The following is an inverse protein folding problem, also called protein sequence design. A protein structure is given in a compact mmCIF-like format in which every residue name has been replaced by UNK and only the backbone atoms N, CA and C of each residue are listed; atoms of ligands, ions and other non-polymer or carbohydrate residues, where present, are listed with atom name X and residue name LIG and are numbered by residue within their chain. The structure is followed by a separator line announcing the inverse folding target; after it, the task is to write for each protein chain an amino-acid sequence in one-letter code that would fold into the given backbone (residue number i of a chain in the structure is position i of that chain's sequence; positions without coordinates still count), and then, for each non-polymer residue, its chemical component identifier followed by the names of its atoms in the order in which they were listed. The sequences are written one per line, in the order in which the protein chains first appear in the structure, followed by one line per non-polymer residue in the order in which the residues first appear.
data_IF_516889188302
#
_entry.id   IF_516889188302
#
_cell.length_a   1.000
_cell.length_b   1.000
_cell.length_c   1.000
_cell.angle_alpha   90.00
_cell.angle_beta   90.00
_cell.angle_gamma   90.00
#
_symmetry.space_group_name_H-M   'P 1'
#
loop_
_entity.id
_entity.type
_entity.pdbx_description
1 polymer ?
#
# COMPACT_ATOMS: atom_id res chain seq x y z
N UNK A 1 7.05 7.20 -38.40
CA UNK A 1 5.30 6.47 -37.92
C UNK A 1 5.02 6.62 -37.03
N UNK A 2 4.67 7.97 -35.87
CA UNK A 2 3.44 8.71 -36.48
C UNK A 2 2.52 8.33 -34.99
N UNK A 3 3.37 8.49 -33.83
CA UNK A 3 2.63 8.14 -32.66
C UNK A 3 1.02 9.22 -32.77
N UNK A 4 0.21 9.14 -32.95
CA UNK A 4 -0.87 9.63 -32.76
C UNK A 4 -1.89 8.95 -31.64
N UNK A 5 -2.25 9.86 -30.79
CA UNK A 5 -2.48 10.22 -29.85
C UNK A 5 -4.15 9.96 -30.29
N UNK A 6 -4.96 8.57 -30.15
CA UNK A 6 -6.34 8.00 -30.39
C UNK A 6 -7.36 8.98 -29.16
N UNK A 7 -8.12 9.80 -29.78
CA UNK A 7 -9.44 10.34 -29.00
C UNK A 7 -10.33 9.34 -27.94
N UNK A 8 -10.03 9.43 -26.79
CA UNK A 8 -10.49 8.50 -26.04
C UNK A 8 -10.85 9.65 -24.48
N UNK A 9 -11.76 10.49 -24.83
CA UNK A 9 -11.87 11.61 -23.15
C UNK A 9 -11.39 12.68 -23.40
N UNK A 10 -11.73 14.09 -22.76
CA UNK A 10 -11.44 14.63 -22.53
C UNK A 10 -10.56 15.07 -21.32
N UNK A 11 -9.75 15.87 -21.47
CA UNK A 11 -8.46 16.32 -19.99
C UNK A 11 -9.47 17.96 -19.75
N UNK A 12 -9.35 17.83 -18.14
CA UNK A 12 -9.79 19.02 -17.69
C UNK A 12 -8.44 19.43 -16.18
N UNK A 13 -8.93 20.75 -16.09
CA UNK A 13 -7.89 21.25 -14.87
C UNK A 13 -8.89 21.23 -13.97
N UNK A 14 -8.06 21.59 -12.47
CA UNK A 14 -8.85 21.71 -11.84
C UNK A 14 -10.19 22.77 -11.44
N UNK A 15 -11.10 22.11 -11.39
CA UNK A 15 -12.77 22.73 -11.43
C UNK A 15 -12.54 24.58 -11.12
N UNK A 16 -11.47 25.33 -10.72
CA UNK A 16 -11.07 26.29 -10.21
C UNK A 16 -10.87 28.05 -11.55
N UNK A 17 -9.85 27.96 -12.46
CA UNK A 17 -9.25 29.16 -13.06
C UNK A 17 -10.49 29.00 -14.08
N UNK A 18 -11.63 30.04 -14.00
CA UNK A 18 -11.98 30.38 -15.28
C UNK A 18 -10.48 31.27 -16.36
N UNK A 19 -10.43 31.43 -17.54
CA UNK A 19 -9.77 31.73 -18.66
C UNK A 19 -8.10 31.38 -18.26
N UNK A 20 -7.78 30.19 -17.54
CA UNK A 20 -6.71 29.41 -17.60
C UNK A 20 -5.96 29.15 -19.09
N UNK A 21 -6.63 28.83 -19.88
CA UNK A 21 -5.84 28.58 -21.04
C UNK A 21 -5.26 27.33 -21.15
N UNK A 22 -6.07 26.14 -20.39
CA UNK A 22 -5.58 25.01 -20.16
C UNK A 22 -5.54 24.20 -21.56
N UNK A 23 -4.46 23.94 -22.28
CA UNK A 23 -4.54 23.26 -23.34
C UNK A 23 -3.37 24.05 -24.49
N UNK A 24 -2.93 25.18 -24.06
CA UNK A 24 -2.60 26.02 -24.93
C UNK A 24 -1.29 25.67 -25.19
N UNK A 25 -0.31 24.59 -24.70
CA UNK A 25 0.24 23.52 -25.67
C UNK A 25 0.07 22.35 -25.11
N UNK A 26 0.47 21.51 -25.47
CA UNK A 26 0.80 19.89 -25.26
C UNK A 26 1.93 19.52 -25.69
N UNK A 27 2.23 18.65 -25.24
CA UNK A 27 3.93 17.95 -25.09
C UNK A 27 3.59 16.30 -24.35
N UNK A 28 4.09 15.30 -25.89
CA UNK A 28 4.17 14.10 -25.13
C UNK A 28 5.45 13.93 -25.31
N UNK A 29 5.48 12.96 -23.80
CA UNK A 29 7.03 12.97 -23.06
C UNK A 29 7.46 11.02 -22.99
N UNK A 30 7.81 10.70 -23.60
CA UNK A 30 8.20 9.29 -23.92
C UNK A 30 7.98 8.51 -22.86
N UNK A 31 7.89 7.28 -22.01
CA UNK A 31 8.04 7.21 -20.41
C UNK A 31 8.10 7.53 -19.57
N UNK A 32 7.92 8.54 -19.20
CA UNK A 32 7.95 9.51 -17.91
C UNK A 32 7.64 8.92 -16.61
N UNK A 33 6.61 7.86 -16.61
CA UNK A 33 6.29 6.61 -15.65
C UNK A 33 7.41 5.79 -15.33
N UNK A 34 8.49 5.35 -16.77
CA UNK A 34 9.15 4.35 -16.80
C UNK A 34 8.32 2.91 -16.20
N UNK A 35 7.19 3.05 -17.23
CA UNK A 35 6.40 1.76 -17.50
C UNK A 35 5.90 1.86 -18.72
N UNK A 36 6.60 2.06 -19.82
CA UNK A 36 6.97 2.03 -21.30
C UNK A 36 5.73 2.71 -22.11
N UNK A 37 5.22 3.70 -21.08
CA UNK A 37 4.24 4.26 -22.07
C UNK A 37 4.26 5.76 -21.80
N UNK A 38 3.74 6.54 -23.25
CA UNK A 38 4.11 7.74 -22.92
C UNK A 38 3.34 8.36 -22.04
N UNK A 39 3.70 9.81 -21.51
CA UNK A 39 3.16 10.83 -20.53
C UNK A 39 2.71 11.41 -21.50
N UNK A 40 1.56 12.74 -20.98
CA UNK A 40 1.26 13.84 -21.76
C UNK A 40 1.58 15.36 -20.78
N UNK A 41 2.27 15.88 -21.24
CA UNK A 41 2.25 17.48 -20.28
C UNK A 41 1.59 18.50 -20.92
N UNK A 42 0.70 19.16 -20.38
CA UNK A 42 -0.27 20.15 -20.72
C UNK A 42 0.12 21.08 -19.71
N UNK A 43 0.51 22.53 -20.99
CA UNK A 43 0.30 23.73 -20.33
C UNK A 43 -1.08 24.49 -19.87
N UNK A 44 -1.41 25.69 -19.04
CA UNK A 44 -2.10 26.22 -18.69
C UNK A 44 -1.48 27.67 -18.23
N UNK A 45 -1.08 28.61 -19.14
CA UNK A 45 -0.17 29.68 -18.96
C UNK A 45 -0.74 31.03 -18.05
N UNK A 46 -1.55 31.19 -18.22
CA UNK A 46 -2.64 31.85 -17.62
C UNK A 46 -3.29 31.45 -16.02
N UNK A 47 -2.96 30.18 -15.42
CA UNK A 47 -3.52 30.37 -14.10
C UNK A 47 -2.33 30.77 -12.94
N UNK A 48 -2.94 30.79 -12.28
CA UNK A 48 -2.56 31.74 -11.26
C UNK A 48 -2.00 33.27 -11.36
N UNK A 49 -2.94 33.95 -11.85
CA UNK A 49 -2.89 35.04 -12.02
C UNK A 49 -1.70 35.25 -13.08
N UNK A 50 -1.71 34.88 -14.27
CA UNK A 50 -0.23 34.60 -15.23
C UNK A 50 1.00 34.80 -15.45
N UNK A 51 0.60 33.62 -13.64
CA UNK A 51 2.13 33.14 -13.35
C UNK A 51 2.23 31.60 -14.67
N UNK A 52 1.45 30.86 -14.45
CA UNK A 52 1.13 29.80 -15.34
C UNK A 52 1.31 28.63 -14.29
N UNK A 53 0.94 27.13 -15.24
CA UNK A 53 1.11 25.96 -14.62
C UNK A 53 0.88 24.56 -15.98
N UNK A 54 2.01 23.88 -15.23
CA UNK A 54 1.85 22.76 -16.02
C UNK A 54 1.37 21.33 -15.49
N UNK A 55 0.38 20.67 -16.20
CA UNK A 55 -0.33 19.41 -15.32
C UNK A 55 0.96 18.58 -16.61
N UNK A 56 0.86 17.23 -15.55
CA UNK A 56 1.56 16.07 -16.46
C UNK A 56 0.38 14.69 -16.43
N UNK A 57 -0.12 13.89 -17.30
CA UNK A 57 -1.01 13.35 -17.41
C UNK A 57 -0.52 11.98 -17.40
N UNK A 58 -0.36 10.78 -16.93
CA UNK A 58 -0.19 9.54 -17.25
C UNK A 58 -1.09 8.81 -18.60
N UNK A 59 -0.71 7.71 -19.33
CA UNK A 59 -1.53 7.23 -20.07
C UNK A 59 -1.54 5.60 -19.62
N UNK A 60 -2.56 4.97 -19.60
CA UNK A 60 -2.56 3.36 -19.43
C UNK A 60 -3.09 2.95 -20.73
N UNK A 61 -2.33 1.24 -20.83
CA UNK A 61 -3.06 0.60 -21.85
C UNK A 61 -4.34 0.99 -22.41
N UNK A 62 -5.15 1.03 -23.44
CA UNK A 62 -6.28 1.45 -23.70
C UNK A 62 -7.19 2.84 -23.46
N UNK A 63 -6.37 3.72 -22.73
CA UNK A 63 -7.15 5.24 -22.33
C UNK A 63 -6.10 6.12 -21.80
N UNK A 64 -6.23 7.16 -22.29
CA UNK A 64 -5.60 8.56 -21.15
C UNK A 64 -6.72 8.34 -19.95
N UNK A 65 -5.76 8.13 -18.98
CA UNK A 65 -6.82 8.11 -17.77
C UNK A 65 -7.40 9.37 -17.44
N UNK A 66 -8.71 9.64 -17.61
CA UNK A 66 -9.23 10.91 -17.15
C UNK A 66 -9.14 11.12 -16.00
N UNK A 67 -8.65 10.43 -15.01
CA UNK A 67 -8.59 10.17 -13.36
C UNK A 67 -7.09 10.59 -13.00
N UNK A 68 -7.14 11.40 -12.75
CA UNK A 68 -6.02 11.88 -11.22
C UNK A 68 -4.73 10.84 -10.83
N UNK A 69 -3.80 11.23 -9.97
CA UNK A 69 -3.02 10.94 -9.17
C UNK A 69 -1.94 11.75 -8.84
N UNK A 70 -1.55 12.00 -7.69
CA UNK A 70 -0.34 13.09 -7.19
C UNK A 70 -0.08 13.16 -5.75
N UNK A 71 1.63 12.70 -6.07
CA UNK A 71 2.61 12.71 -5.54
C UNK A 71 2.14 14.74 -4.80
N UNK A 72 2.38 14.49 -3.62
CA UNK A 72 2.50 15.70 -3.06
C UNK A 72 3.98 16.08 -2.68
N UNK A 73 4.91 16.45 -3.20
CA UNK A 73 5.71 17.26 -2.46
C UNK A 73 5.81 18.47 -1.50
N UNK A 74 5.77 18.20 -0.17
CA UNK A 74 5.51 19.30 0.36
C UNK A 74 6.74 19.16 1.44
N UNK A 75 7.58 19.97 1.38
CA UNK A 75 8.41 19.99 2.64
C UNK A 75 7.97 21.02 3.72
N UNK A 76 7.75 20.26 5.10
CA UNK A 76 7.91 20.65 6.48
C UNK A 76 6.50 20.53 6.61
N UNK A 77 6.05 20.18 8.17
CA UNK A 77 5.65 20.72 9.12
C UNK A 77 4.10 19.46 9.01
N UNK A 78 4.36 18.62 10.10
CA UNK A 78 3.45 17.45 10.67
C UNK A 78 2.86 18.61 12.00
N UNK A 79 1.59 18.56 11.76
CA UNK A 79 0.85 18.51 12.74
C UNK A 79 -0.77 18.61 12.58
N UNK A 80 -1.43 17.20 13.46
CA UNK A 80 -2.73 17.43 13.91
C UNK A 80 -4.16 16.97 12.68
N UNK A 81 -4.71 15.73 12.99
CA UNK A 81 -6.40 16.07 12.59
C UNK A 81 -6.58 15.56 11.04
N UNK A 82 -7.92 14.18 11.34
CA UNK A 82 -8.63 13.98 11.10
C UNK A 82 -8.84 13.53 9.88
N UNK A 83 -9.38 11.99 9.21
CA UNK A 83 -9.83 11.62 8.28
C UNK A 83 -10.88 12.55 7.72
N UNK A 84 -10.83 12.33 6.12
CA UNK A 84 -12.25 12.34 5.31
C UNK A 84 -11.90 13.07 4.15
N UNK A 85 -12.47 12.25 2.86
CA UNK A 85 -12.19 12.22 1.27
C UNK A 85 -10.57 11.72 1.03
N UNK A 86 -10.84 10.79 -0.19
CA UNK A 86 -10.31 10.13 -1.34
C UNK A 86 -10.49 10.96 -2.34
N UNK A 87 -9.55 12.18 -2.21
CA UNK A 87 -9.77 12.93 -3.68
C UNK A 87 -8.06 12.40 -4.23
N UNK A 88 -7.67 12.22 -5.52
CA UNK A 88 -7.71 12.09 -6.69
C UNK A 88 -7.65 13.07 -7.06
N UNK A 89 -6.33 14.09 -7.64
CA UNK A 89 -5.36 14.99 -7.90
C UNK A 89 -4.53 14.29 -8.70
N UNK A 90 -4.53 15.42 -9.65
CA UNK A 90 -3.12 15.45 -11.25
C UNK A 90 -1.78 16.34 -10.64
N UNK A 91 -1.00 15.45 -10.98
CA UNK A 91 0.51 15.90 -10.59
C UNK A 91 0.60 17.58 -11.11
N UNK A 92 0.96 18.55 -10.60
CA UNK A 92 0.48 20.09 -11.06
C UNK A 92 1.56 20.61 -10.90
N UNK A 93 2.52 21.64 -11.82
CA UNK A 93 3.49 22.34 -11.32
C UNK A 93 3.35 23.84 -11.33
N UNK A 94 3.06 24.36 -10.23
CA UNK A 94 2.92 26.04 -9.92
C UNK A 94 4.54 26.63 -10.69
N UNK A 95 4.45 27.75 -11.06
CA UNK A 95 5.12 28.40 -11.84
C UNK A 95 6.40 29.01 -10.07
N UNK A 96 5.09 29.27 -9.18
CA UNK A 96 5.32 30.06 -7.95
C UNK A 96 6.11 28.75 -7.16
N UNK A 97 5.81 27.44 -6.99
CA UNK A 97 6.59 26.41 -6.52
C UNK A 97 8.00 26.33 -6.97
N UNK A 98 8.66 27.04 -8.00
CA UNK A 98 10.06 27.22 -8.78
C UNK A 98 10.60 27.93 -7.54
N UNK A 99 10.07 29.10 -7.04
CA UNK A 99 10.88 29.96 -6.27
C UNK A 99 11.34 31.26 -7.30
N UNK A 100 10.55 31.27 -8.41
CA UNK A 100 10.87 32.27 -9.38
C UNK A 100 9.72 33.34 -9.83
N UNK A 101 10.22 34.19 -10.20
CA UNK A 101 8.68 35.14 -10.41
C UNK A 101 8.92 34.97 -12.19
N UNK A 102 8.26 34.14 -12.80
CA UNK A 102 7.55 33.51 -14.35
C UNK A 102 6.35 34.16 -14.08
N UNK A 103 6.07 34.41 -15.44
CA UNK A 103 4.77 34.61 -15.95
C UNK A 103 4.73 33.76 -17.22
N UNK A 104 3.78 33.32 -17.68
CA UNK A 104 3.00 32.77 -18.62
C UNK A 104 3.98 30.97 -19.01
N UNK A 105 4.32 30.80 -17.30
CA UNK A 105 4.73 29.55 -17.43
C UNK A 105 3.94 28.38 -18.10
N UNK A 106 4.24 27.22 -18.78
CA UNK A 106 3.42 26.25 -19.94
C UNK A 106 3.15 27.01 -20.88
N UNK A 107 3.71 28.25 -21.46
CA UNK A 107 3.02 28.43 -22.79
C UNK A 107 3.42 28.09 -24.13
N UNK A 108 4.72 27.13 -24.24
CA UNK A 108 4.77 26.11 -24.90
C UNK A 108 5.60 24.81 -24.02
N UNK A 109 5.48 23.66 -24.29
CA UNK A 109 6.47 22.25 -23.76
C UNK A 109 6.98 21.50 -24.96
N UNK A 110 8.21 20.97 -24.79
CA UNK A 110 8.63 19.54 -25.45
C UNK A 110 9.43 18.88 -24.44
N UNK A 111 9.77 17.50 -24.56
CA UNK A 111 9.92 16.44 -23.72
C UNK A 111 10.03 15.33 -24.58
N UNK A 112 11.16 15.46 -25.34
CA UNK A 112 12.22 14.13 -26.21
C UNK A 112 13.35 13.81 -26.09
N UNK A 113 13.93 14.83 -25.24
CA UNK A 113 15.30 14.62 -25.05
C UNK A 113 15.79 14.83 -23.74
N UNK A 114 16.71 13.75 -23.21
CA UNK A 114 17.80 13.76 -22.35
C UNK A 114 18.70 14.80 -21.95
N UNK A 115 18.18 15.52 -21.12
CA UNK A 115 18.92 17.24 -21.07
C UNK A 115 20.70 17.03 -20.17
N UNK A 116 20.47 15.86 -19.06
CA UNK A 116 21.53 16.14 -18.19
C UNK A 116 22.14 14.58 -18.43
N UNK A 117 21.36 13.76 -19.13
CA UNK A 117 22.24 12.04 -19.67
C UNK A 117 22.56 11.12 -18.29
N UNK A 118 21.53 11.25 -17.76
CA UNK A 118 20.91 10.53 -17.01
C UNK A 118 20.11 8.77 -17.20
N UNK A 119 19.87 9.08 -18.61
CA UNK A 119 18.65 8.07 -19.34
C UNK A 119 17.39 8.13 -19.17
N UNK A 120 16.97 9.44 -18.72
CA UNK A 120 15.91 10.00 -18.64
C UNK A 120 15.26 10.98 -19.33
N UNK A 121 13.70 10.84 -20.23
CA UNK A 121 13.39 12.19 -20.80
C UNK A 121 12.89 13.46 -20.05
N UNK A 122 13.64 14.22 -19.97
CA UNK A 122 13.56 15.72 -19.35
C UNK A 122 12.52 16.52 -20.04
N UNK A 123 11.71 17.38 -19.01
CA UNK A 123 10.65 18.31 -19.80
C UNK A 123 11.22 19.88 -19.81
N UNK A 124 11.22 20.72 -21.03
CA UNK A 124 11.52 21.95 -21.21
C UNK A 124 10.23 22.76 -21.21
N UNK A 125 10.06 23.85 -20.70
CA UNK A 125 8.68 24.43 -20.53
C UNK A 125 8.92 25.90 -20.74
N UNK A 126 8.13 26.73 -21.68
CA UNK A 126 8.45 27.96 -21.70
C UNK A 126 7.93 28.60 -20.96
N UNK A 127 8.29 30.03 -20.86
CA UNK A 127 8.06 31.50 -19.85
C UNK A 127 7.93 32.54 -20.96
N UNK A 128 7.46 33.79 -20.18
CA UNK A 128 7.75 35.28 -20.63
C UNK A 128 9.20 35.77 -20.41
N UNK A 129 10.51 35.52 -21.45
CA UNK A 129 11.59 35.86 -21.34
C UNK A 129 12.46 34.88 -20.67
N UNK A 130 11.79 33.43 -20.30
CA UNK A 130 12.74 32.29 -19.81
C UNK A 130 12.13 31.19 -20.47
N UNK A 131 13.67 29.99 -20.21
CA UNK A 131 13.02 28.53 -20.42
C UNK A 131 13.28 28.01 -19.20
N UNK A 132 12.70 26.67 -18.93
CA UNK A 132 12.82 26.22 -17.55
C UNK A 132 12.99 24.58 -17.89
N UNK A 133 13.90 24.30 -17.59
CA UNK A 133 14.24 22.39 -17.91
C UNK A 133 13.74 21.60 -16.62
N UNK A 134 12.77 20.67 -16.84
CA UNK A 134 12.11 19.99 -15.48
C UNK A 134 12.97 18.49 -15.79
N UNK A 135 13.60 18.58 -14.70
CA UNK A 135 14.41 16.96 -14.40
C UNK A 135 13.99 15.72 -14.18
N UNK A 136 13.84 14.80 -15.25
CA UNK A 136 13.11 13.41 -14.43
C UNK A 136 13.91 13.06 -13.13
N UNK A 137 13.18 12.01 -12.67
CA UNK A 137 13.87 10.71 -11.50
C UNK A 137 13.00 9.54 -11.69
N UNK A 138 14.22 8.92 -11.36
CA UNK A 138 13.98 7.17 -11.36
C UNK A 138 13.22 6.88 -10.50
N UNK A 139 12.26 6.45 -10.82
CA UNK A 139 11.20 5.67 -9.73
C UNK A 139 11.69 4.46 -9.53
N UNK A 140 11.66 3.83 -8.50
CA UNK A 140 12.33 2.84 -7.85
C UNK A 140 10.87 1.92 -7.02
N UNK A 141 10.89 0.55 -7.13
CA UNK A 141 9.86 -0.19 -6.44
C UNK A 141 10.61 -0.98 -5.48
N UNK A 142 10.81 -0.59 -4.14
CA UNK A 142 11.17 -1.41 -2.69
C UNK A 142 9.71 -2.14 -2.24
N UNK A 143 10.41 -3.82 -2.44
CA UNK A 143 9.59 -4.58 -1.68
C UNK A 143 10.57 -4.80 -0.14
N UNK A 144 9.29 -4.96 0.69
CA UNK A 144 9.97 -5.28 2.35
C UNK A 144 9.00 -6.99 2.86
N UNK A 145 10.25 -7.40 3.16
CA UNK A 145 9.47 -8.71 4.01
C UNK A 145 10.21 -8.97 5.54
N UNK A 146 9.11 -9.13 6.28
CA UNK A 146 9.54 -9.59 7.68
C UNK A 146 9.43 -10.60 8.36
N UNK A 147 9.95 -11.58 8.99
CA UNK A 147 9.97 -12.96 9.29
C UNK A 147 10.31 -12.35 10.94
N UNK A 148 9.93 -13.83 12.05
CA UNK A 148 10.31 -13.17 13.40
C UNK A 148 10.73 -14.60 13.84
N UNK A 149 11.32 -15.13 14.62
CA UNK A 149 11.87 -15.99 14.65
C UNK A 149 12.09 -16.17 16.45
N UNK A 150 11.75 -16.83 17.59
CA UNK A 150 10.27 -17.72 17.00
C UNK A 150 9.43 -17.05 16.66
N UNK A 151 8.36 -17.65 16.09
CA UNK A 151 7.20 -17.17 15.09
C UNK A 151 6.09 -16.99 16.07
N UNK A 152 5.77 -17.29 17.01
CA UNK A 152 5.01 -17.01 18.24
C UNK A 152 5.87 -16.96 19.61
N UNK A 153 5.41 -16.40 20.61
CA UNK A 153 6.21 -16.06 22.32
C UNK A 153 5.31 -17.17 23.12
N UNK A 154 6.19 -17.75 23.92
CA UNK A 154 5.58 -18.78 24.72
C UNK A 154 5.90 -18.03 26.33
N UNK A 155 4.21 -18.29 26.77
CA UNK A 155 3.90 -17.73 28.28
C UNK A 155 4.97 -18.21 29.03
N UNK A 156 5.28 -19.65 28.84
CA UNK A 156 5.90 -20.41 30.08
C UNK A 156 7.04 -20.71 29.70
N UNK A 157 7.91 -20.99 28.80
CA UNK A 157 9.11 -20.79 28.45
C UNK A 157 10.30 -19.26 28.20
N UNK A 158 10.44 -19.57 29.29
CA UNK A 158 11.76 -18.02 28.73
C UNK A 158 13.11 -18.82 28.12
N UNK A 159 13.45 -18.03 27.46
CA UNK A 159 14.67 -18.53 26.66
C UNK A 159 15.98 -17.89 26.75
N UNK A 160 15.92 -16.81 27.36
CA UNK A 160 17.04 -15.56 27.61
C UNK A 160 17.00 -15.08 28.62
N UNK A 161 17.49 -14.45 29.37
CA UNK A 161 18.23 -12.81 29.99
C UNK A 161 18.30 -11.97 29.58
N UNK A 162 17.70 -10.69 30.27
CA UNK A 162 17.49 -9.18 29.75
C UNK A 162 17.56 -8.95 31.10
N UNK A 163 18.31 -7.73 31.36
CA UNK A 163 18.54 -6.83 32.28
C UNK A 163 18.19 -7.68 33.35
N UNK A 164 19.22 -8.89 33.64
CA UNK A 164 19.00 -9.84 35.07
C UNK A 164 17.37 -10.78 35.32
N UNK A 165 16.83 -10.00 34.43
CA UNK A 165 15.69 -10.86 34.53
C UNK A 165 15.60 -12.22 33.43
N UNK A 166 15.03 -13.01 33.28
CA UNK A 166 14.85 -13.60 32.43
C UNK A 166 13.18 -13.51 31.51
N UNK A 167 13.82 -13.55 29.97
CA UNK A 167 12.41 -13.17 29.24
C UNK A 167 12.33 -13.88 28.27
N UNK A 168 11.36 -13.70 27.11
CA UNK A 168 11.60 -14.18 25.98
C UNK A 168 12.28 -13.54 25.29
N UNK A 169 13.00 -14.02 24.25
CA UNK A 169 14.18 -13.53 23.29
C UNK A 169 13.27 -13.69 21.89
N UNK A 170 12.92 -12.86 20.58
CA UNK A 170 13.11 -13.18 19.51
C UNK A 170 13.91 -12.28 18.58
N UNK A 171 13.95 -12.57 17.04
CA UNK A 171 14.48 -12.02 16.43
C UNK A 171 13.62 -11.57 15.07
N UNK A 172 13.34 -10.71 14.86
CA UNK A 172 12.94 -9.79 13.14
C UNK A 172 13.92 -9.88 12.51
N UNK A 173 14.07 -11.19 11.12
CA UNK A 173 15.01 -10.64 10.03
C UNK A 173 13.72 -9.89 9.08
N UNK A 174 14.82 -8.63 8.57
CA UNK A 174 13.78 -7.82 7.96
C UNK A 174 14.58 -7.95 6.63
N UNK A 175 13.96 -8.08 5.80
CA UNK A 175 14.49 -7.70 4.13
C UNK A 175 14.29 -7.00 3.21
N UNK A 176 15.03 -5.94 2.68
CA UNK A 176 14.44 -5.48 1.45
C UNK A 176 15.00 -5.59 0.34
N UNK A 177 14.49 -5.08 -1.10
CA UNK A 177 14.98 -5.63 -2.42
C UNK A 177 14.62 -4.29 -3.23
N UNK A 178 14.75 -3.72 -3.84
CA UNK A 178 14.39 -2.79 -4.97
C UNK A 178 15.19 -2.90 -6.26
N UNK A 179 13.74 -2.30 -7.09
CA UNK A 179 14.00 -2.35 -8.38
C UNK A 179 13.18 -1.77 -9.20
N UNK A 180 13.72 -1.24 -10.74
CA UNK A 180 13.17 -0.31 -11.72
C UNK A 180 12.34 -0.58 -12.30
N UNK A 181 11.27 0.15 -12.81
CA UNK A 181 10.74 -0.34 -14.27
C UNK A 181 11.11 -0.69 -15.18
N UNK A 182 12.50 0.09 -15.33
CA UNK A 182 13.35 0.34 -16.64
C UNK A 182 13.92 -0.94 -16.86
N UNK A 183 14.38 -1.03 -17.84
CA UNK A 183 15.25 -2.56 -18.53
C UNK A 183 16.94 -1.83 -18.38
N UNK A 184 17.20 -0.67 -18.12
CA UNK A 184 18.50 -0.80 -18.41
C UNK A 184 19.29 -0.57 -17.14
N UNK A 185 20.20 -1.40 -16.63
CA UNK A 185 20.84 -1.70 -15.44
C UNK A 185 21.52 -0.68 -15.03
N UNK A 186 21.29 -0.05 -14.49
CA UNK A 186 21.84 1.62 -13.60
C UNK A 186 22.44 0.68 -12.58
N UNK A 187 23.75 0.36 -12.20
CA UNK A 187 24.48 0.65 -11.05
C UNK A 187 23.90 1.77 -9.98
N UNK A 188 23.43 1.22 -9.27
CA UNK A 188 22.71 2.04 -8.02
C UNK A 188 22.73 1.65 -6.78
N UNK A 189 23.11 2.23 -5.78
CA UNK A 189 22.81 2.08 -4.14
C UNK A 189 21.55 2.98 -4.08
N UNK A 190 20.93 2.40 -2.89
CA UNK A 190 19.27 2.36 -2.17
C UNK A 190 19.68 2.75 -1.09
N UNK A 191 19.73 4.52 -0.60
CA UNK A 191 19.56 4.50 1.02
C UNK A 191 18.55 4.69 1.56
N UNK A 192 17.74 3.61 2.23
CA UNK A 192 16.94 4.06 2.81
C UNK A 192 16.65 4.33 4.44
N UNK A 193 16.04 4.81 4.70
CA UNK A 193 15.49 4.88 6.01
C UNK A 193 14.55 4.76 6.61
N UNK A 194 14.30 3.54 7.19
CA UNK A 194 13.35 2.79 8.14
C UNK A 194 13.41 3.30 9.58
N UNK A 195 11.97 2.63 10.11
CA UNK A 195 11.22 2.83 11.23
C UNK A 195 10.71 1.44 11.71
N UNK A 196 11.17 0.99 12.70
CA UNK A 196 10.81 -0.38 13.64
C UNK A 196 9.83 0.04 14.61
N UNK A 197 8.56 -0.59 14.94
CA UNK A 197 8.66 -0.31 16.13
C UNK A 197 7.17 -1.68 16.53
N UNK A 198 7.54 -1.44 18.39
CA UNK A 198 6.66 -2.99 18.82
C UNK A 198 5.00 -1.74 19.54
N UNK A 199 4.42 -1.78 18.61
CA UNK A 199 2.77 -1.34 18.61
C UNK A 199 2.61 -1.57 19.34
N UNK A 200 1.78 -0.79 20.57
CA UNK A 200 0.48 -1.51 21.25
C UNK A 200 -0.24 -0.44 21.23
N UNK A 201 -2.15 -0.57 21.25
CA UNK A 201 -2.74 0.04 21.10
C UNK A 201 -3.45 0.61 22.73
N UNK A 202 -2.76 -0.04 23.82
CA UNK A 202 -3.07 0.31 24.91
C UNK A 202 -1.91 1.04 25.82
N UNK A 203 -1.75 1.76 27.08
CA UNK A 203 -0.83 1.94 27.82
C UNK A 203 0.04 0.71 28.74
N UNK A 204 1.09 0.82 28.02
CA UNK A 204 2.27 -0.19 28.15
C UNK A 204 2.63 -0.68 27.27
N UNK A 205 4.18 -1.19 27.52
CA UNK A 205 5.00 -2.04 27.04
C UNK A 205 5.08 -3.55 26.98
N UNK A 206 4.56 -4.43 26.19
CA UNK A 206 5.10 -5.89 26.47
C UNK A 206 5.93 -6.14 25.24
N UNK A 207 7.14 -5.35 24.74
CA UNK A 207 8.29 -5.43 24.33
C UNK A 207 9.13 -4.88 24.25
N UNK A 208 10.45 -5.14 24.21
CA UNK A 208 11.35 -3.55 23.99
C UNK A 208 12.50 -4.44 23.09
N UNK A 209 13.06 -3.68 22.33
CA UNK A 209 14.35 -3.73 21.24
C UNK A 209 15.69 -3.73 22.60
N UNK A 210 16.52 -4.76 22.04
CA UNK A 210 17.95 -4.72 22.72
C UNK A 210 18.69 -3.62 22.59
N UNK A 211 18.21 -3.08 21.96
CA UNK A 211 19.19 -1.44 20.94
C UNK A 211 18.76 -0.74 21.70
N UNK A 212 19.12 -0.55 22.89
CA UNK A 212 18.47 0.86 23.80
C UNK A 212 16.97 0.94 24.60
N UNK A 213 16.78 -0.60 24.57
CA UNK A 213 15.31 -0.51 25.64
C UNK A 213 14.13 0.44 25.62
N UNK A 214 14.59 0.68 23.75
CA UNK A 214 13.05 1.77 23.11
C UNK A 214 11.95 0.96 22.33
N UNK A 215 10.96 1.63 22.18
CA UNK A 215 9.51 0.79 21.18
C UNK A 215 9.61 0.97 20.10
N UNK A 216 10.83 2.27 19.43
CA UNK A 216 10.71 2.54 18.21
C UNK A 216 12.42 2.61 17.71
N UNK A 217 12.74 1.83 17.11
CA UNK A 217 14.18 2.45 16.30
C UNK A 217 13.69 2.66 14.95
N UNK A 218 14.64 3.58 14.96
CA UNK A 218 15.02 4.24 13.45
C UNK A 218 16.81 4.00 12.85
N UNK A 219 16.65 3.65 12.15
CA UNK A 219 17.74 3.46 11.39
C UNK A 219 17.96 3.24 9.84
N UNK A 220 18.71 3.57 8.89
CA UNK A 220 19.41 3.43 7.60
C UNK A 220 20.20 2.39 7.71
N UNK A 221 19.51 1.91 5.64
CA UNK A 221 20.37 0.64 5.12
C UNK A 221 20.60 1.24 3.43
N UNK A 222 21.89 0.79 3.33
CA UNK A 222 22.29 1.10 2.03
C UNK A 222 22.34 -0.41 1.00
N UNK A 223 22.63 -0.22 0.12
CA UNK A 223 22.02 -1.78 -0.62
C UNK A 223 21.85 -1.59 -2.38
N UNK A 224 22.65 -2.30 -2.99
CA UNK A 224 22.72 -2.20 -4.68
C UNK A 224 21.25 -2.32 -5.54
N UNK A 225 20.83 -1.60 -6.09
CA UNK A 225 19.52 -1.77 -6.87
C UNK A 225 19.67 -3.28 -7.37
N UNK A 226 19.01 -4.43 -7.13
CA UNK A 226 18.51 -5.37 -8.13
C UNK A 226 19.11 -6.62 -7.36
N UNK A 227 20.00 -6.35 -6.17
CA UNK A 227 19.74 -7.04 -4.63
C UNK A 227 19.04 -7.05 -3.77
N UNK A 228 18.35 -8.37 -2.49
CA UNK A 228 18.42 -8.02 -1.47
C UNK A 228 18.88 -8.26 -0.65
N UNK A 229 18.92 -7.38 0.19
CA UNK A 229 19.48 -6.96 1.83
C UNK A 229 18.85 -7.16 2.97
N UNK A 230 19.14 -7.49 3.72
CA UNK A 230 18.31 -8.20 4.80
C UNK A 230 19.11 -7.65 6.65
N UNK A 231 18.67 -7.89 7.14
CA UNK A 231 19.21 -7.39 8.76
C UNK A 231 18.40 -7.73 9.91
N UNK A 232 18.95 -8.20 11.03
CA UNK A 232 18.50 -8.84 12.08
C UNK A 232 17.90 -7.75 13.39
N UNK A 233 17.17 -7.78 13.83
CA UNK A 233 16.90 -6.68 15.06
C UNK A 233 16.31 -7.38 16.07
N UNK A 234 17.23 -8.04 17.60
CA UNK A 234 17.00 -8.52 18.05
C UNK A 234 15.78 -7.79 19.19
N UNK A 235 14.78 -8.35 20.00
CA UNK A 235 13.93 -7.74 21.36
C UNK A 235 13.39 -8.94 22.20
N UNK A 236 13.24 -8.46 22.72
CA UNK A 236 12.18 -9.24 24.23
C UNK A 236 10.77 -8.88 24.72
N UNK A 237 10.60 -9.66 25.01
CA UNK A 237 8.95 -9.55 25.98
C UNK A 237 9.55 -8.80 26.81
N UNK A 238 8.65 -8.26 27.66
CA UNK A 238 9.00 -7.39 28.48
C UNK A 238 7.57 -8.18 29.80
N UNK A 239 7.58 -8.47 31.16
CA UNK A 239 6.58 -8.58 32.40
C UNK A 239 5.15 -8.26 31.51
N UNK A 240 4.18 -9.13 31.31
CA UNK A 240 3.12 -8.36 31.15
C UNK A 240 2.02 -9.22 31.28
N UNK A 241 0.72 -9.25 31.79
CA UNK A 241 -0.66 -10.04 32.03
C UNK A 241 -1.30 -10.22 30.93
N UNK A 242 -0.94 -9.75 29.74
CA UNK A 242 -1.54 -9.43 28.06
C UNK A 242 -1.21 -10.33 27.41
N UNK A 243 -1.59 -12.02 27.43
CA UNK A 243 -1.36 -12.89 26.49
C UNK A 243 -2.12 -13.09 25.34
N UNK A 244 -3.45 -12.68 25.26
CA UNK A 244 -4.45 -12.69 24.48
C UNK A 244 -3.95 -12.33 23.22
N UNK A 245 -3.56 -10.65 23.00
CA UNK A 245 -3.29 -9.87 22.33
C UNK A 245 -2.39 -10.17 21.49
N UNK A 246 -1.74 -10.58 20.27
CA UNK A 246 -0.75 -10.57 19.72
C UNK A 246 0.22 -9.45 20.08
N UNK A 247 2.16 -9.34 19.55
CA UNK A 247 2.69 -8.30 19.51
C UNK A 247 2.26 -7.83 18.08
N UNK A 248 2.77 -6.29 18.01
CA UNK A 248 2.30 -6.03 16.86
C UNK A 248 4.17 -5.13 16.50
N UNK A 249 4.90 -5.69 15.37
CA UNK A 249 5.99 -5.23 14.91
C UNK A 249 5.63 -4.56 13.51
N UNK A 250 5.76 -3.10 13.80
CA UNK A 250 5.35 -2.28 12.38
C UNK A 250 6.59 -1.78 11.79
N UNK A 251 6.85 -2.18 10.71
CA UNK A 251 7.78 -1.70 9.63
C UNK A 251 7.59 -0.56 8.33
N UNK A 252 7.91 0.50 8.82
CA UNK A 252 8.04 1.55 7.72
C UNK A 252 8.92 1.98 7.09
N UNK A 253 9.38 3.04 5.92
CA UNK A 253 10.44 3.19 5.39
C UNK A 253 10.18 3.64 3.98
N UNK A 254 11.24 4.83 4.00
CA UNK A 254 11.57 6.28 3.00
C UNK A 254 12.82 5.89 2.07
N UNK A 255 12.88 7.04 1.10
CA UNK A 255 14.23 7.01 0.94
C UNK A 255 14.60 7.83 1.66
N UNK A 256 16.12 8.50 2.03
CA UNK A 256 16.62 9.20 2.34
C UNK A 256 16.62 10.54 1.51
N UNK A 257 16.41 12.08 2.27
CA UNK A 257 16.77 13.02 1.73
C UNK A 257 17.61 13.33 0.45
N UNK A 258 18.44 12.73 0.52
CA UNK A 258 20.18 12.95 -0.61
C UNK A 258 19.45 11.70 -1.60
N UNK A 259 18.51 11.36 -1.25
CA UNK A 259 18.56 10.35 -2.82
C UNK A 259 17.50 10.98 -4.11
N UNK A 260 18.44 11.25 -5.17
CA UNK A 260 17.71 11.77 -6.43
C UNK A 260 16.73 10.96 -7.01
N UNK A 261 16.35 10.02 -6.11
CA UNK A 261 14.87 9.04 -6.68
C UNK A 261 13.61 9.40 -5.87
N UNK A 262 12.76 8.86 -6.28
CA UNK A 262 11.31 8.56 -5.81
C UNK A 262 10.64 7.55 -5.96
N UNK A 263 9.79 7.08 -4.46
CA UNK A 263 9.38 5.80 -4.63
C UNK A 263 8.15 5.69 -5.35
N UNK A 264 7.61 4.74 -6.29
CA UNK A 264 6.48 4.50 -6.80
C UNK A 264 5.48 4.45 -5.77
N UNK A 265 4.45 5.45 -5.78
CA UNK A 265 3.24 5.68 -5.33
C UNK A 265 2.59 4.52 -5.00
N UNK A 266 2.47 3.60 -6.15
CA UNK A 266 1.74 2.57 -5.44
C UNK A 266 2.19 1.36 -4.76
N UNK A 267 3.40 1.64 -4.32
CA UNK A 267 4.38 0.75 -3.47
C UNK A 267 4.26 0.85 -1.76
N UNK A 268 3.31 -0.07 -1.25
CA UNK A 268 2.97 0.18 -0.02
C UNK A 268 4.56 0.64 0.67
N UNK A 269 4.62 1.95 1.73
CA UNK A 269 5.51 1.93 2.52
C UNK A 269 5.55 1.41 4.02
N UNK A 270 4.57 0.54 4.48
CA UNK A 270 4.39 0.29 5.82
C UNK A 270 4.05 -1.36 5.63
N UNK A 271 4.57 -2.23 6.71
CA UNK A 271 4.26 -3.90 6.93
C UNK A 271 3.65 -4.00 8.18
N UNK A 272 2.95 -4.71 8.49
CA UNK A 272 3.12 -5.11 10.01
C UNK A 272 3.21 -6.55 10.06
N UNK A 273 3.45 -7.02 11.32
CA UNK A 273 4.14 -8.50 11.87
C UNK A 273 3.02 -8.49 13.01
N UNK A 274 2.10 -9.48 12.85
CA UNK A 274 1.30 -9.79 13.86
C UNK A 274 2.21 -11.57 15.08
N UNK A 275 3.08 -11.00 15.79
CA UNK A 275 3.24 -12.22 16.44
C UNK A 275 2.25 -12.78 17.95
N UNK A 276 1.47 -14.17 17.56
CA UNK A 276 0.59 -14.22 19.08
C UNK A 276 1.80 -14.88 20.13
N UNK A 277 0.84 -15.00 20.78
CA UNK A 277 1.35 -15.56 22.23
C UNK A 277 0.64 -16.85 22.19
N UNK A 278 1.21 -18.03 22.82
CA UNK A 278 0.59 -19.29 22.89
C UNK A 278 1.13 -19.75 24.35
N UNK A 279 0.03 -20.52 24.47
CA UNK A 279 0.17 -21.53 25.92
C UNK A 279 -0.83 -22.76 25.80
N UNK A 280 0.27 -23.98 26.29
CA UNK A 280 -0.42 -25.32 26.47
C UNK A 280 -1.15 -25.46 25.05
N UNK A 281 0.48 -25.31 24.32
CA UNK A 281 0.84 -26.77 22.96
C UNK A 281 1.20 -27.79 23.30
N UNK A 282 1.16 -28.65 24.61
CA UNK A 282 2.26 -29.65 24.86
C UNK A 282 3.46 -29.48 24.96
N UNK A 283 4.58 -30.45 25.27
CA UNK A 283 5.62 -30.28 25.09
C UNK A 283 6.93 -29.93 23.76
N UNK A 284 6.52 -30.22 23.03
CA UNK A 284 6.58 -30.17 21.20
C UNK A 284 6.81 -28.40 20.91
N UNK A 285 5.68 -27.46 21.70
CA UNK A 285 5.60 -26.38 21.36
C UNK A 285 4.62 -25.87 20.12
N UNK A 286 4.33 -27.26 19.67
CA UNK A 286 3.25 -26.58 18.31
C UNK A 286 2.05 -26.96 18.18
N UNK A 287 1.46 -25.52 18.41
CA UNK A 287 -0.07 -26.47 18.36
C UNK A 287 -0.35 -26.67 17.38
N UNK A 288 -1.07 -27.99 16.90
CA UNK A 288 -1.62 -28.61 15.88
C UNK A 288 -2.80 -28.72 16.15
N UNK A 289 -3.99 -27.75 15.65
CA UNK A 289 -5.29 -27.19 15.42
C UNK A 289 -6.17 -27.90 14.36
N UNK A 290 -7.74 -29.08 14.65
CA UNK A 290 -8.02 -29.33 13.59
C UNK A 290 -9.54 -28.37 13.62
N UNK A 291 -9.48 -27.13 12.88
CA UNK A 291 -10.92 -26.37 12.46
C UNK A 291 -12.06 -26.68 11.20
N UNK A 292 -12.94 -27.05 11.90
CA UNK A 292 -14.21 -27.97 10.93
C UNK A 292 -14.97 -27.25 11.00
N UNK A 293 -14.82 -26.51 10.00
CA UNK A 293 -16.39 -25.64 9.58
C UNK A 293 -17.44 -26.68 8.60
N UNK A 294 -18.75 -26.44 9.33
CA UNK A 294 -19.79 -26.80 8.53
C UNK A 294 -20.53 -25.72 8.09
N UNK A 295 -21.33 -25.77 7.09
CA UNK A 295 -21.60 -23.92 6.92
C UNK A 295 -22.91 -24.83 5.78
N UNK A 296 -24.33 -24.51 6.59
CA UNK A 296 -25.75 -24.78 5.90
C UNK A 296 -26.45 -23.41 5.51
N UNK A 297 -26.97 -23.63 4.78
CA UNK A 297 -28.11 -22.13 4.06
C UNK A 297 -29.67 -22.96 3.63
N UNK A 298 -30.54 -21.71 4.37
CA UNK A 298 -31.49 -21.69 3.89
C UNK A 298 -32.13 -21.79 2.53
N UNK A 299 -31.44 -21.85 1.49
CA UNK A 299 -31.79 -22.04 -0.21
C UNK A 299 -31.58 -23.55 -0.07
N UNK A 300 -33.14 -24.11 -0.41
CA UNK A 300 -33.13 -25.51 -0.93
C UNK A 300 -33.47 -25.94 -2.25
N UNK A 301 -32.63 -26.59 -3.13
CA UNK A 301 -32.76 -26.50 -4.71
C UNK A 301 -34.13 -27.29 -5.33
N UNK A 302 -35.14 -27.67 -4.17
CA UNK A 302 -36.67 -27.71 -4.20
C UNK A 302 -37.53 -27.31 -3.44
N UNK A 303 -37.66 -26.22 -3.42
CA UNK A 303 -38.84 -25.60 -2.85
C UNK A 303 -40.21 -25.37 -3.43
N UNK A 304 -40.82 -26.58 -2.48
CA UNK A 304 -42.17 -26.21 -2.63
C UNK A 304 -42.49 -25.40 -1.33
N UNK A 305 -43.63 -24.58 -2.18
CA UNK A 305 -43.74 -23.33 -0.93
C UNK A 305 -45.21 -23.77 0.08
N UNK A 306 -44.48 -23.88 0.75
CA UNK A 306 -45.64 -23.91 2.32
C UNK A 306 -45.74 -24.98 3.58
N UNK A 307 -44.61 -25.60 3.35
CA UNK A 307 -44.17 -26.28 5.11
C UNK A 307 -43.38 -25.74 5.92
N UNK A 308 -43.62 -25.48 7.19
CA UNK A 308 -42.88 -25.79 8.16
C UNK A 308 -42.37 -26.87 8.62
N UNK A 309 -40.95 -27.15 8.51
CA UNK A 309 -40.00 -27.51 8.78
C UNK A 309 -39.94 -28.90 7.95
N UNK A 310 -39.65 -28.78 6.92
CA UNK A 310 -38.78 -29.52 5.92
C UNK A 310 -37.42 -28.97 6.39
N UNK A 311 -36.75 -30.34 6.58
CA UNK A 311 -35.49 -30.46 6.63
C UNK A 311 -34.92 -30.70 5.31
N UNK A 312 -34.39 -29.21 5.26
CA UNK A 312 -33.15 -29.79 3.75
C UNK A 312 -32.03 -30.66 3.84
N UNK A 313 -32.19 -31.64 3.53
CA UNK A 313 -31.47 -32.71 3.67
C UNK A 313 -29.55 -32.50 2.95
N UNK A 314 -28.93 -32.18 3.69
CA UNK A 314 -27.52 -31.47 3.07
C UNK A 314 -26.54 -32.47 2.17
N UNK A 315 -26.95 -33.25 1.76
CA UNK A 315 -26.51 -34.90 1.15
C UNK A 315 -27.10 -34.59 -0.36
N UNK A 316 -27.85 -33.95 -0.50
CA UNK A 316 -28.83 -33.87 -1.55
C UNK A 316 -28.22 -32.56 -2.19
N UNK A 317 -26.91 -33.39 -3.50
CA UNK A 317 -26.68 -32.75 -4.54
C UNK A 317 -25.82 -30.92 -4.76
N UNK A 318 -24.10 -31.52 -4.65
CA UNK A 318 -23.54 -30.67 -4.66
C UNK A 318 -23.49 -29.89 -6.62
N UNK A 319 -24.55 -30.88 -6.88
CA UNK A 319 -25.20 -30.72 -8.86
C UNK A 319 -26.37 -30.12 -8.70
N UNK A 320 -27.09 -29.25 -8.74
CA UNK A 320 -27.83 -28.30 -8.72
C UNK A 320 -27.41 -27.02 -8.34
N UNK A 321 -28.14 -26.06 -9.50
CA UNK A 321 -27.78 -24.36 -9.03
C UNK A 321 -28.97 -24.53 -7.63
N UNK A 322 -28.38 -23.77 -6.89
CA UNK A 322 -29.11 -22.77 -5.75
C UNK A 322 -29.94 -21.36 -6.42
N UNK A 323 -31.23 -21.61 -7.06
CA UNK A 323 -31.84 -20.25 -8.00
C UNK A 323 -32.36 -19.67 -6.69
N UNK A 324 -31.98 -18.10 -6.59
CA UNK A 324 -32.19 -17.28 -5.79
C UNK A 324 -34.08 -16.52 -6.90
N UNK A 325 -35.30 -17.13 -6.37
CA UNK A 325 -36.09 -16.85 -6.98
C UNK A 325 -36.48 -15.25 -6.76
N UNK A 326 -37.13 -14.07 -7.79
CA UNK A 326 -37.15 -13.30 -7.43
C UNK A 326 -38.43 -12.76 -6.23
N UNK A 327 -38.16 -12.53 -5.53
CA UNK A 327 -38.45 -12.61 -3.89
C UNK A 327 -38.38 -12.54 -2.58
N UNK A 328 -36.79 -13.19 -3.03
CA UNK A 328 -36.58 -13.19 -1.56
C UNK A 328 -35.00 -12.39 -2.31
N UNK A 329 -35.08 -11.47 -0.96
CA UNK A 329 -33.90 -10.12 -0.61
C UNK A 329 -33.04 -10.61 0.27
N UNK A 330 -33.26 -12.05 1.11
CA UNK A 330 -31.91 -12.43 2.01
C UNK A 330 -31.92 -13.63 1.68
N UNK A 331 -30.70 -14.17 2.33
CA UNK A 331 -30.50 -15.55 2.62
C UNK A 331 -29.86 -15.48 4.08
N UNK A 332 -29.87 -16.63 4.24
CA UNK A 332 -29.08 -17.20 5.77
C UNK A 332 -27.86 -18.30 5.45
N UNK A 333 -27.04 -17.92 6.14
CA UNK A 333 -25.62 -18.75 5.80
C UNK A 333 -25.39 -19.27 7.56
N UNK A 334 -25.84 -20.86 7.86
CA UNK A 334 -25.22 -20.54 9.41
C UNK A 334 -24.10 -21.53 8.96
N UNK A 335 -23.02 -20.87 10.26
CA UNK A 335 -22.26 -21.95 9.51
C UNK A 335 -21.53 -22.20 11.31
N UNK A 336 -21.18 -23.31 11.70
CA UNK A 336 -20.72 -24.02 12.61
C UNK A 336 -18.89 -23.92 12.67
N UNK A 337 -18.24 -23.51 13.26
CA UNK A 337 -17.02 -23.68 13.18
C UNK A 337 -16.40 -24.47 14.42
N UNK A 338 -15.97 -25.01 14.29
CA UNK A 338 -15.38 -26.56 15.42
C UNK A 338 -13.70 -26.82 15.53
N UNK A 339 -13.53 -26.42 16.89
CA UNK A 339 -11.81 -26.71 16.90
C UNK A 339 -11.45 -27.74 17.84
N UNK A 340 -11.16 -29.29 17.39
CA UNK A 340 -11.03 -30.69 17.84
C UNK A 340 -9.97 -30.70 17.96
N UNK A 341 -8.90 -29.95 18.43
CA UNK A 341 -7.51 -30.63 18.81
C UNK A 341 -7.15 -29.33 19.65
N UNK A 342 -5.75 -28.92 19.90
CA UNK A 342 -5.34 -27.93 20.71
C UNK A 342 -5.42 -26.33 20.38
N UNK A 343 -5.31 -25.51 20.70
CA UNK A 343 -5.91 -24.22 20.85
C UNK A 343 -5.61 -23.05 19.34
N UNK A 344 -6.16 -23.11 18.66
CA UNK A 344 -6.03 -22.43 17.50
C UNK A 344 -5.87 -20.49 17.77
N UNK A 345 -4.84 -20.40 17.98
CA UNK A 345 -4.90 -18.58 17.92
C UNK A 345 -5.18 -17.82 16.53
N UNK A 346 -5.74 -16.84 16.53
CA UNK A 346 -6.28 -15.85 15.63
C UNK A 346 -7.04 -16.33 14.67
N UNK A 347 -8.07 -17.73 15.33
CA UNK A 347 -8.83 -18.20 13.79
C UNK A 347 -9.50 -17.59 13.47
N UNK A 348 -9.73 -17.23 12.16
CA UNK A 348 -10.29 -16.18 11.31
C UNK A 348 -11.42 -16.57 10.28
N UNK A 349 -12.35 -16.57 10.05
CA UNK A 349 -13.52 -17.35 9.01
C UNK A 349 -13.46 -16.29 8.17
N UNK A 350 -13.02 -16.81 6.36
CA UNK A 350 -13.15 -15.93 5.18
C UNK A 350 -14.41 -16.47 4.78
N UNK A 351 -15.47 -15.64 4.44
CA UNK A 351 -16.76 -15.38 3.50
C UNK A 351 -16.16 -14.73 2.36
N UNK A 352 -16.57 -15.50 1.37
CA UNK A 352 -15.80 -14.83 -0.20
C UNK A 352 -17.65 -15.24 -0.83
N UNK A 353 -17.97 -13.89 -1.36
CA UNK A 353 -19.11 -13.78 -1.53
C UNK A 353 -18.83 -13.57 -3.76
N UNK A 354 -20.17 -13.66 -4.29
CA UNK A 354 -20.01 -13.23 -5.41
C UNK A 354 -20.42 -11.96 -5.67
N UNK A 355 -20.40 -11.16 -6.76
CA UNK A 355 -20.75 -10.04 -7.21
C UNK A 355 -22.12 -9.43 -6.83
N UNK A 356 -23.09 -10.60 -6.97
CA UNK A 356 -24.76 -10.84 -6.89
C UNK A 356 -25.16 -10.68 -4.88
N UNK A 357 -24.09 -10.86 -4.16
CA UNK A 357 -24.65 -10.90 -2.51
C UNK A 357 -24.16 -10.17 -2.02
N UNK A 358 -24.64 -9.51 -1.49
CA UNK A 358 -24.20 -8.32 -0.31
C UNK A 358 -24.20 -8.77 1.26
N UNK A 359 -23.00 -8.88 2.35
CA UNK A 359 -23.22 -9.44 3.37
C UNK A 359 -24.33 -8.25 3.99
N UNK A 360 -24.99 -8.63 4.89
CA UNK A 360 -25.82 -7.48 5.67
C UNK A 360 -25.84 -8.05 7.05
N UNK A 361 -25.80 -8.99 7.83
CA UNK A 361 -25.31 -8.86 9.34
C UNK A 361 -24.92 -10.02 9.65
N UNK A 362 -23.91 -10.33 10.88
CA UNK A 362 -23.57 -11.50 11.66
C UNK A 362 -24.57 -11.95 13.08
N UNK A 363 -24.81 -12.57 13.38
CA UNK A 363 -25.67 -13.21 14.20
C UNK A 363 -25.02 -13.95 15.08
N UNK A 364 -23.99 -14.11 15.73
CA UNK A 364 -23.58 -14.76 16.94
C UNK A 364 -24.49 -15.71 17.90
N UNK A 365 -24.61 -16.95 17.80
CA UNK A 365 -25.44 -17.84 18.99
C UNK A 365 -24.50 -18.32 20.04
#
# INVERSE_FOLDING_TARGET
MGDRLSPAGSLHPEPRPQDSRFGSALGAVPNLSQDGLAGAVVGAPLEDGHRGALYVFHVSPGTLLPQYKQVRLRWESWEGLGAHSCGEHVPRIEAEALGWSLRYFGISVDGRVDMDGDGLVDVAVGAQGAAVVLRSRWIIQVSAWMSVEPAAVSVTRQNCQRSGSSAVCLRARICFHAETRTQNPVDMDIDLRYNVSLEERIPGSRAAFDSGARRLLQRRIEFPLGRQSCIRIPFHVLDTSDYLRPLSLSLSWALDVAARLVLDEASPTTIRKLIPFFKDCGDDDECVTDLVLKATTDICPHGVPGIPGASCDPLASRQSPHILRKGRRRMLVEVELENREENAYNASLWLHLPRNLHFSSLVLQ
#
